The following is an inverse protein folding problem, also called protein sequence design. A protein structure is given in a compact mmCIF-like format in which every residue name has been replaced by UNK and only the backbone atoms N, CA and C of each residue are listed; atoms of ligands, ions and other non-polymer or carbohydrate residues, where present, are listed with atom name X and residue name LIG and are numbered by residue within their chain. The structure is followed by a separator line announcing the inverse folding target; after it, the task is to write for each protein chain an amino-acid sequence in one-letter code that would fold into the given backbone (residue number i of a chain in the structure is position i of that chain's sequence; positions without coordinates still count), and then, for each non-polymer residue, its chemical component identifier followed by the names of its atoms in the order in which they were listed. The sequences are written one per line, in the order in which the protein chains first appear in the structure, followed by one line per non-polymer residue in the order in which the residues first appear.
data_IF_001969254636
#
_entry.id   IF_001969254636
#
_cell.length_a   1.000
_cell.length_b   1.000
_cell.length_c   1.000
_cell.angle_alpha   90.00
_cell.angle_beta   90.00
_cell.angle_gamma   90.00
#
_symmetry.space_group_name_H-M   'P 1'
#
loop_
_entity.id
_entity.type
_entity.pdbx_description
1 polymer ?
#
# COMPACT_ATOMS: atom_id res chain seq x y z
N UNK A 1 43.34 -4.90 39.54
CA UNK A 1 43.51 -5.42 38.13
C UNK A 1 42.77 -6.81 37.91
N UNK A 2 41.87 -6.87 37.45
CA UNK A 2 41.37 -8.31 36.86
C UNK A 2 40.51 -7.90 35.58
N UNK A 3 40.94 -8.44 34.81
CA UNK A 3 40.18 -8.59 33.50
C UNK A 3 39.35 -9.42 33.06
N UNK A 4 37.68 -9.05 33.35
CA UNK A 4 36.87 -9.36 33.04
C UNK A 4 36.76 -10.41 31.55
N UNK A 5 37.16 -11.86 31.25
CA UNK A 5 37.15 -12.06 29.78
C UNK A 5 35.97 -11.91 29.09
N UNK A 6 36.29 -11.31 27.79
CA UNK A 6 35.18 -11.11 26.48
C UNK A 6 34.88 -12.23 25.69
N UNK A 7 33.73 -12.86 26.43
CA UNK A 7 33.11 -14.22 25.09
C UNK A 7 33.38 -14.20 23.80
N UNK A 8 34.13 -14.49 22.97
CA UNK A 8 34.49 -14.78 21.44
C UNK A 8 32.88 -14.35 20.66
N UNK A 9 32.89 -13.72 19.97
CA UNK A 9 32.01 -13.37 18.83
C UNK A 9 31.64 -14.28 17.64
N UNK A 10 30.79 -15.94 18.23
CA UNK A 10 30.90 -16.69 17.38
C UNK A 10 29.95 -16.10 15.55
N UNK A 11 30.91 -15.88 15.08
CA UNK A 11 30.72 -15.30 13.50
C UNK A 11 30.92 -17.11 12.97
N UNK A 12 29.60 -17.80 12.94
CA UNK A 12 28.60 -18.69 12.48
C UNK A 12 28.61 -18.70 10.70
N UNK A 13 30.09 -19.08 9.90
CA UNK A 13 30.67 -19.26 8.67
C UNK A 13 29.34 -20.72 8.23
N UNK A 14 28.49 -19.99 8.06
CA UNK A 14 27.55 -21.02 7.65
C UNK A 14 27.95 -22.00 6.32
N UNK A 15 27.87 -23.28 5.87
CA UNK A 15 28.15 -24.39 5.18
C UNK A 15 27.28 -23.91 4.31
N UNK A 16 27.18 -23.87 2.72
CA UNK A 16 26.58 -23.20 1.82
C UNK A 16 25.33 -23.96 1.48
N UNK A 17 24.93 -25.58 2.08
CA UNK A 17 23.95 -25.79 1.78
C UNK A 17 22.69 -25.74 3.12
N UNK A 18 23.61 -25.34 4.07
CA UNK A 18 22.62 -24.97 5.03
C UNK A 18 21.82 -23.50 5.27
N UNK A 19 22.42 -22.62 4.43
CA UNK A 19 22.10 -21.37 4.09
C UNK A 19 21.25 -21.37 3.49
N UNK A 20 21.11 -22.26 2.00
CA UNK A 20 20.00 -22.81 1.05
C UNK A 20 18.74 -23.05 1.88
N UNK A 21 19.07 -24.10 2.47
CA UNK A 21 18.08 -25.00 3.12
C UNK A 21 17.20 -23.33 3.86
N UNK A 22 18.29 -23.02 4.97
CA UNK A 22 17.06 -21.41 5.65
C UNK A 22 16.50 -20.61 5.02
N UNK A 23 17.24 -20.31 3.54
CA UNK A 23 16.75 -19.19 2.69
C UNK A 23 15.36 -20.43 2.33
N UNK A 24 15.40 -21.11 1.60
CA UNK A 24 13.78 -21.89 1.24
C UNK A 24 13.20 -22.10 2.27
N UNK A 25 13.16 -22.17 3.61
CA UNK A 25 12.49 -22.25 4.92
C UNK A 25 12.02 -20.58 5.19
N UNK A 26 12.43 -19.79 5.14
CA UNK A 26 12.47 -18.67 4.79
C UNK A 26 11.47 -18.28 4.22
N UNK A 27 11.58 -18.12 2.81
CA UNK A 27 9.92 -18.18 1.77
C UNK A 27 9.36 -19.14 2.04
N UNK A 28 9.25 -20.32 2.79
CA UNK A 28 8.05 -21.08 2.78
C UNK A 28 7.52 -20.31 3.59
N UNK A 29 7.72 -19.74 5.20
CA UNK A 29 7.23 -19.26 5.92
C UNK A 29 6.39 -18.02 5.64
N UNK A 30 7.33 -17.17 4.92
CA UNK A 30 6.59 -16.13 4.28
C UNK A 30 5.34 -16.15 3.46
N UNK A 31 5.49 -17.51 2.38
CA UNK A 31 4.45 -17.64 1.90
C UNK A 31 2.98 -18.32 2.67
N UNK A 32 3.33 -18.77 4.22
CA UNK A 32 2.37 -19.45 4.74
C UNK A 32 1.91 -18.02 5.52
N UNK A 33 2.48 -17.33 5.47
CA UNK A 33 1.85 -16.02 6.27
C UNK A 33 1.46 -14.78 4.98
N UNK A 34 1.26 -15.08 4.09
CA UNK A 34 0.21 -14.98 2.88
C UNK A 34 1.26 -13.71 2.44
N UNK A 35 2.19 -13.27 2.72
CA UNK A 35 2.71 -12.87 2.40
C UNK A 35 3.91 -12.78 1.10
N UNK A 36 3.14 -12.19 -0.08
CA UNK A 36 3.71 -13.27 -1.05
C UNK A 36 4.92 -11.57 -2.11
N UNK A 37 4.37 -10.50 -1.71
CA UNK A 37 5.31 -9.92 -2.25
C UNK A 37 6.64 -9.62 -1.59
N UNK A 38 6.72 -9.89 -0.14
CA UNK A 38 7.92 -10.17 0.23
C UNK A 38 8.80 -11.50 -0.14
N UNK A 39 7.76 -12.36 -0.28
CA UNK A 39 8.40 -13.60 -0.81
C UNK A 39 9.64 -13.49 -2.04
N UNK A 40 8.27 -12.82 -3.15
CA UNK A 40 9.15 -12.01 -3.78
C UNK A 40 10.39 -11.11 -3.94
N UNK A 41 10.20 -10.35 -3.09
CA UNK A 41 11.52 -9.16 -2.67
C UNK A 41 12.01 -9.73 -2.36
N UNK A 42 12.35 -11.05 -1.26
CA UNK A 42 13.73 -11.52 -0.75
C UNK A 42 14.91 -11.46 -1.01
N UNK A 43 14.90 -12.24 -2.11
CA UNK A 43 16.11 -11.82 -2.70
C UNK A 43 17.26 -10.95 -2.95
N UNK A 44 16.23 -9.95 -3.61
CA UNK A 44 16.99 -8.56 -3.72
C UNK A 44 17.06 -7.69 -2.33
N UNK A 45 16.29 -7.81 -1.82
CA UNK A 45 16.83 -7.28 -0.06
C UNK A 45 18.16 -7.74 -0.13
N UNK A 46 18.03 -9.54 0.85
CA UNK A 46 19.26 -9.47 0.86
C UNK A 46 21.02 -9.93 0.78
N UNK A 47 20.51 -9.35 -0.83
CA UNK A 47 21.69 -8.94 -1.63
C UNK A 47 21.79 -7.50 -1.56
N UNK A 48 20.87 -6.66 -1.36
CA UNK A 48 21.21 -5.44 -0.83
C UNK A 48 21.57 -4.71 0.44
N UNK A 49 20.91 -5.98 1.44
CA UNK A 49 21.47 -5.97 2.85
C UNK A 49 23.05 -6.29 2.61
N UNK A 50 23.39 -7.55 2.08
CA UNK A 50 24.99 -7.77 1.78
C UNK A 50 26.24 -7.06 1.21
N UNK A 51 25.85 -5.90 0.17
CA UNK A 51 25.99 -4.55 -0.40
C UNK A 51 26.66 -3.58 0.34
N UNK A 52 25.65 -3.57 0.82
CA UNK A 52 25.67 -2.08 1.45
C UNK A 52 25.34 -2.05 3.28
N UNK A 53 26.22 -3.38 3.71
CA UNK A 53 26.01 -4.03 5.28
C UNK A 53 24.98 -3.76 6.14
N UNK A 54 23.94 -3.75 5.77
CA UNK A 54 22.59 -3.37 6.68
C UNK A 54 22.79 -4.47 7.98
N UNK A 55 22.33 -3.04 8.65
CA UNK A 55 21.28 -4.15 9.72
C UNK A 55 20.70 -5.04 9.60
N UNK A 56 20.51 -6.05 10.21
CA UNK A 56 19.44 -6.98 10.18
C UNK A 56 18.01 -6.36 10.43
N UNK A 57 17.43 -5.24 11.51
CA UNK A 57 16.71 -4.30 11.48
C UNK A 57 15.84 -3.88 9.70
N UNK A 58 17.25 -3.00 9.79
CA UNK A 58 16.45 -2.07 8.38
C UNK A 58 16.67 -3.05 7.04
N UNK A 59 17.07 -4.59 6.80
CA UNK A 59 16.60 -5.15 5.81
C UNK A 59 15.68 -6.12 6.13
N UNK A 60 15.14 -6.24 7.29
CA UNK A 60 13.60 -6.46 7.73
C UNK A 60 12.48 -5.43 7.41
N UNK A 61 12.80 -4.33 7.92
CA UNK A 61 11.78 -3.44 7.78
C UNK A 61 11.66 -3.26 6.42
N UNK A 62 12.57 -2.66 5.50
CA UNK A 62 12.22 -2.99 4.09
C UNK A 62 11.48 -4.18 3.47
N UNK A 63 12.13 -5.54 3.33
CA UNK A 63 11.40 -6.35 3.36
C UNK A 63 9.79 -6.03 3.50
N UNK A 64 9.65 -6.13 5.08
CA UNK A 64 8.41 -5.73 5.38
C UNK A 64 7.02 -4.73 4.82
N UNK A 65 7.70 -3.92 4.39
CA UNK A 65 7.89 -2.42 3.70
C UNK A 65 7.25 -2.71 2.26
N UNK A 66 7.96 -3.40 1.92
CA UNK A 66 6.80 -4.42 0.15
C UNK A 66 5.53 -5.04 0.00
N UNK A 67 5.58 -5.94 1.36
CA UNK A 67 4.32 -5.84 1.61
C UNK A 67 3.34 -5.26 2.34
N UNK A 68 3.39 -4.26 3.26
CA UNK A 68 2.73 -3.37 3.42
C UNK A 68 1.98 -2.40 2.17
N UNK A 69 2.54 -2.06 1.57
CA UNK A 69 2.68 -1.52 0.00
C UNK A 69 1.94 -2.30 -0.85
N UNK A 70 2.32 -3.45 -1.11
CA UNK A 70 1.53 -4.53 -1.89
C UNK A 70 0.15 -4.85 -1.28
N UNK A 71 0.07 -4.69 -0.32
CA UNK A 71 -1.11 -4.98 0.96
C UNK A 71 -2.01 -4.11 0.77
N UNK A 72 -1.51 -2.81 0.98
CA UNK A 72 -2.47 -0.91 1.25
C UNK A 72 -2.80 -1.03 -0.38
N UNK A 73 -2.34 -1.53 -1.52
CA UNK A 73 -2.27 -1.32 -2.86
C UNK A 73 -3.79 -2.22 -3.45
N UNK A 74 -3.59 -3.29 -2.73
CA UNK A 74 -4.70 -4.73 -2.90
C UNK A 74 -5.93 -4.05 -2.00
N UNK A 75 -6.03 -3.77 -0.83
CA UNK A 75 -7.39 -3.20 -0.22
C UNK A 75 -7.57 -2.15 -0.72
N UNK A 76 -6.97 -1.07 -1.03
CA UNK A 76 -7.71 0.28 -1.81
C UNK A 76 -8.39 -0.42 -3.69
N UNK A 77 -7.88 -0.96 -4.48
CA UNK A 77 -8.34 -1.62 -5.28
C UNK A 77 -9.47 -2.54 -5.03
N UNK A 78 -9.34 -2.89 -3.81
CA UNK A 78 -10.53 -3.85 -3.32
C UNK A 78 -11.55 -3.15 -3.02
N UNK A 79 -11.92 -1.62 -2.17
CA UNK A 79 -12.59 -1.12 -2.18
C UNK A 79 -12.81 -0.46 -3.26
N UNK A 80 -12.15 0.66 -3.86
CA UNK A 80 -12.00 1.02 -5.75
C UNK A 80 -13.40 0.12 -6.06
N UNK A 81 -12.92 -1.13 -6.46
CA UNK A 81 -13.64 -2.23 -6.96
C UNK A 81 -15.28 -2.00 -6.68
N UNK A 82 -15.48 -2.16 -4.89
CA UNK A 82 -16.47 -2.39 -4.19
C UNK A 82 -17.65 -0.88 -4.42
N UNK A 83 -16.68 0.68 -4.77
CA UNK A 83 -17.32 1.91 -4.67
C UNK A 83 -18.51 2.16 -5.44
N UNK A 84 -18.53 1.37 -6.63
CA UNK A 84 -18.99 1.61 -7.63
C UNK A 84 -19.49 3.17 -8.33
N UNK A 85 -18.50 3.59 -7.96
CA UNK A 85 -18.08 4.64 -8.50
C UNK A 85 -17.90 4.78 -10.33
N UNK A 86 -18.83 5.62 -10.74
CA UNK A 86 -18.91 5.90 -12.09
C UNK A 86 -17.67 5.83 -12.97
N UNK A 87 -16.70 6.93 -12.55
CA UNK A 87 -15.15 7.08 -12.91
C UNK A 87 -14.24 7.33 -11.78
N UNK A 88 -13.28 6.90 -12.05
CA UNK A 88 -12.15 7.48 -11.01
C UNK A 88 -11.78 9.22 -11.15
N UNK A 89 -12.29 9.81 -10.17
CA UNK A 89 -11.83 10.85 -9.87
C UNK A 89 -11.46 11.27 -8.59
N UNK A 90 -10.03 12.13 -8.42
CA UNK A 90 -9.49 12.16 -7.20
C UNK A 90 -10.02 14.13 -7.28
N UNK A 91 -10.24 14.65 -5.97
CA UNK A 91 -9.93 15.46 -5.45
C UNK A 91 -8.84 16.42 -6.50
N UNK A 92 -7.68 16.05 -6.94
CA UNK A 92 -7.13 17.01 -7.69
C UNK A 92 -7.76 17.54 -9.22
N UNK A 93 -8.27 16.72 -9.32
CA UNK A 93 -9.03 16.93 -10.46
C UNK A 93 -10.58 17.58 -10.64
N UNK A 94 -10.27 18.03 -9.74
CA UNK A 94 -11.77 18.56 -9.43
C UNK A 94 -10.95 20.41 -9.49
N UNK A 95 -11.67 20.69 -10.74
CA UNK A 95 -11.43 22.47 -10.83
C UNK A 95 -12.55 22.95 -10.33
N UNK A 96 -11.97 23.44 -9.36
CA UNK A 96 -12.96 24.75 -8.10
C UNK A 96 -13.17 26.16 -9.24
N UNK A 97 -12.11 26.04 -9.79
CA UNK A 97 -12.34 28.00 -10.33
C UNK A 97 -13.90 28.33 -11.26
N UNK A 98 -14.17 26.49 -11.97
CA UNK A 98 -15.15 25.91 -13.04
C UNK A 98 -16.64 26.36 -12.13
N UNK A 99 -16.28 25.79 -10.84
CA UNK A 99 -17.00 25.35 -10.14
C UNK A 99 -18.17 27.00 -9.23
N UNK A 100 -18.96 27.20 -9.71
CA UNK A 100 -20.16 28.67 -9.14
C UNK A 100 -20.07 28.34 -7.87
N UNK A 101 -19.55 29.12 -6.96
CA UNK A 101 -20.12 29.26 -5.15
C UNK A 101 -19.38 27.98 -4.56
N UNK A 102 -18.19 27.35 -4.97
CA UNK A 102 -17.37 26.62 -4.48
C UNK A 102 -15.93 27.39 -3.43
N UNK A 103 -15.59 27.25 -2.53
CA UNK A 103 -14.59 27.72 -1.63
C UNK A 103 -13.44 27.07 -1.80
N UNK A 104 -12.12 27.43 -2.32
CA UNK A 104 -11.06 26.64 -2.12
C UNK A 104 -10.45 25.93 -1.17
N UNK A 105 -10.85 26.75 -0.03
CA UNK A 105 -10.35 26.94 1.16
C UNK A 105 -11.07 25.70 1.57
N UNK A 106 -12.53 25.50 1.54
CA UNK A 106 -13.10 24.33 2.06
C UNK A 106 -12.82 22.88 1.49
N UNK A 107 -12.73 22.90 0.08
CA UNK A 107 -12.25 21.88 -0.37
C UNK A 107 -10.75 21.55 -0.27
N UNK A 108 -9.87 22.44 0.00
CA UNK A 108 -8.50 21.89 0.53
C UNK A 108 -8.78 21.37 2.04
N UNK A 109 -9.84 21.77 2.98
CA UNK A 109 -10.15 21.42 4.26
C UNK A 109 -10.74 19.54 4.05
N UNK A 110 -11.59 19.31 3.14
CA UNK A 110 -12.13 18.45 3.12
C UNK A 110 -11.52 17.28 2.28
N UNK A 111 -10.11 17.89 1.61
CA UNK A 111 -8.92 16.76 1.08
C UNK A 111 -8.08 16.23 2.13
N UNK A 112 -8.37 17.36 3.09
CA UNK A 112 -8.01 16.13 4.21
C UNK A 112 -8.41 15.70 5.14
N UNK A 113 -9.35 15.13 5.40
CA UNK A 113 -9.95 14.13 6.04
C UNK A 113 -10.28 13.98 6.86
N UNK A 114 -10.50 15.37 7.74
CA UNK A 114 -9.99 15.13 9.18
C UNK A 114 -11.78 15.18 9.30
N UNK A 115 -13.07 15.37 9.08
CA UNK A 115 -14.03 14.98 8.71
C UNK A 115 -14.39 13.36 9.26
N UNK A 116 -13.38 12.99 8.87
CA UNK A 116 -14.00 11.35 9.09
C UNK A 116 -13.58 10.81 10.92
N UNK A 117 -12.42 12.11 11.44
CA UNK A 117 -12.07 11.60 12.85
C UNK A 117 -13.57 12.19 13.75
N UNK A 118 -14.12 12.96 13.23
CA UNK A 118 -15.41 13.65 13.57
C UNK A 118 -16.30 12.92 13.19
N UNK A 119 -16.61 12.17 12.82
CA UNK A 119 -17.68 11.62 11.84
C UNK A 119 -18.64 12.42 11.32
N UNK A 120 -18.11 13.81 11.21
CA UNK A 120 -18.71 14.54 10.62
C UNK A 120 -19.09 14.19 8.94
N UNK A 121 -20.16 14.01 8.47
CA UNK A 121 -21.31 13.47 6.99
C UNK A 121 -20.76 14.53 6.35
N UNK A 122 -20.81 14.53 5.18
CA UNK A 122 -20.63 16.07 3.93
C UNK A 122 -21.29 15.39 2.89
N UNK A 123 -22.05 16.61 2.95
CA UNK A 123 -23.12 15.91 1.44
C UNK A 123 -22.65 16.94 0.69
N UNK A 124 -22.06 16.51 -0.58
CA UNK A 124 -21.79 17.44 -1.72
C UNK A 124 -23.20 17.47 -3.04
N UNK A 125 -23.79 18.44 -2.95
CA UNK A 125 -24.80 18.64 -3.40
C UNK A 125 -24.55 19.78 -5.07
N UNK A 126 -24.76 19.07 -6.21
CA UNK A 126 -24.44 19.46 -7.85
C UNK A 126 -24.87 18.55 -8.98
N UNK A 127 -24.98 19.03 -10.06
CA UNK A 127 -25.00 18.75 -11.55
C UNK A 127 -24.39 16.89 -11.44
N UNK A 128 -23.07 17.19 -11.16
CA UNK A 128 -22.46 16.47 -11.35
C UNK A 128 -22.43 15.04 -10.11
N UNK A 129 -23.28 14.94 -9.04
CA UNK A 129 -22.98 14.36 -8.06
C UNK A 129 -24.22 13.66 -7.13
N UNK A 130 -25.61 14.54 -8.21
CA UNK A 130 -26.54 13.69 -7.84
C UNK A 130 -26.92 12.71 -9.70
N UNK A 131 -26.73 11.40 -9.63
CA UNK A 131 -26.89 10.62 -10.64
C UNK A 131 -27.90 10.94 -11.82
N UNK A 132 -27.84 12.13 -12.84
CA UNK A 132 -28.67 12.66 -13.84
C UNK A 132 -28.40 13.58 -14.66
N UNK A 133 -27.34 13.69 -15.50
CA UNK A 133 -27.22 13.91 -16.92
C UNK A 133 -26.18 14.23 -18.13
N UNK A 134 -25.87 13.73 -19.01
CA UNK A 134 -24.93 13.50 -20.12
C UNK A 134 -23.56 14.46 -19.91
N UNK A 135 -22.69 13.41 -19.20
CA UNK A 135 -21.48 12.26 -19.52
C UNK A 135 -21.80 11.24 -20.60
N UNK A 136 -21.69 11.27 -21.62
CA UNK A 136 -21.91 10.27 -23.01
C UNK A 136 -20.87 9.22 -22.41
N UNK A 137 -20.82 8.42 -21.56
CA UNK A 137 -20.34 6.67 -21.46
C UNK A 137 -20.29 6.00 -22.39
N UNK A 138 -19.18 5.91 -23.63
CA UNK A 138 -19.49 4.70 -24.73
C UNK A 138 -19.95 3.70 -24.14
N UNK A 139 -20.78 3.00 -24.64
CA UNK A 139 -22.02 1.32 -23.91
C UNK A 139 -20.47 0.79 -24.32
N UNK A 140 -19.15 0.46 -24.30
CA UNK A 140 -18.43 -0.41 -24.09
C UNK A 140 -17.92 -0.74 -22.74
N UNK A 141 -18.37 -0.08 -21.82
CA UNK A 141 -18.09 -0.46 -20.43
C UNK A 141 -18.45 -0.82 -19.10
N UNK A 142 -19.84 -1.30 -19.72
CA UNK A 142 -20.62 -2.33 -18.94
C UNK A 142 -20.47 -3.94 -18.97
N UNK A 143 -19.58 -4.22 -18.54
CA UNK A 143 -19.03 -5.49 -17.76
C UNK A 143 -20.00 -6.29 -16.80
N UNK A 144 -21.09 -6.25 -16.83
CA UNK A 144 -22.30 -7.46 -16.86
C UNK A 144 -21.91 -7.81 -15.56
N UNK A 145 -21.60 -6.78 -13.83
CA UNK A 145 -21.91 -7.07 -12.76
C UNK A 145 -22.64 -6.34 -11.93
N UNK A 146 -23.13 -5.01 -12.58
CA UNK A 146 -23.44 -4.22 -11.07
C UNK A 146 -25.33 -3.90 -12.02
N UNK A 147 -25.92 -5.07 -12.64
CA UNK A 147 -27.45 -5.26 -12.99
C UNK A 147 -27.82 -6.70 -12.40
N UNK A 148 -27.44 -7.26 -11.42
CA UNK A 148 -28.37 -7.95 -10.17
C UNK A 148 -28.29 -6.81 -8.67
#
# INVERSE_FOLDING_TARGET
MTPTPRTPKTTTEEAPTAAASRYQQLRSHLAELKLAAAAEALPAVLDQASAEGLSLTVALERLLAVEVEASTARRLAGRLRFACLPTPATLADFDVDAAAGIDRKLIDELGTCRYLESATNILLIGPGVIAGSRVRVPRSACSGRCCD
#
